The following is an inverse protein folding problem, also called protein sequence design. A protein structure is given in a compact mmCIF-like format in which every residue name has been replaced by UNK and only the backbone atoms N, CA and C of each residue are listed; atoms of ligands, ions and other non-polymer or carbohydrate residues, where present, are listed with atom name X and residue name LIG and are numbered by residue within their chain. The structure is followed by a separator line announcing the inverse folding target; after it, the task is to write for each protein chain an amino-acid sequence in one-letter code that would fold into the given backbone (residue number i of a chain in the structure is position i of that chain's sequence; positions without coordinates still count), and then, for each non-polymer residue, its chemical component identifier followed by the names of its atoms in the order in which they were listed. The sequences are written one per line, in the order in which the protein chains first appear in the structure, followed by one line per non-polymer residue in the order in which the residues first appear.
data_IF_361806420905
#
_entry.id   IF_361806420905
#
_cell.length_a   1.000
_cell.length_b   1.000
_cell.length_c   1.000
_cell.angle_alpha   90.00
_cell.angle_beta   90.00
_cell.angle_gamma   90.00
#
_symmetry.space_group_name_H-M   'P 1'
#
loop_
_entity.id
_entity.type
_entity.pdbx_description
1 polymer ?
#
# COMPACT_ATOMS: atom_id res chain seq x y z
N UNK A 1 2.15 -16.33 -0.74
CA UNK A 1 3.16 -15.71 -1.50
C UNK A 1 2.37 -14.16 -1.60
N UNK A 2 3.06 -13.17 -1.13
CA UNK A 2 2.60 -11.39 -1.17
C UNK A 2 3.09 -11.47 -2.95
N UNK A 3 2.35 -10.42 -3.69
CA UNK A 3 2.47 -10.20 -5.25
C UNK A 3 2.21 -8.97 -4.98
N UNK A 4 3.47 -8.12 -5.92
CA UNK A 4 2.75 -6.78 -6.59
C UNK A 4 2.56 -6.85 -7.95
N UNK A 5 1.28 -6.49 -8.65
CA UNK A 5 0.83 -6.21 -10.15
C UNK A 5 1.25 -4.81 -10.58
N UNK A 6 0.89 -4.63 -12.03
CA UNK A 6 0.68 -3.87 -12.38
C UNK A 6 -0.63 -4.23 -13.61
N UNK A 7 -1.28 -3.25 -13.85
CA UNK A 7 -2.62 -3.02 -14.70
C UNK A 7 -2.28 -2.13 -15.41
N UNK A 8 -2.18 -2.46 -17.24
CA UNK A 8 -2.44 -1.75 -17.65
C UNK A 8 -3.06 -1.23 -18.45
N UNK A 9 -3.66 -0.06 -19.00
CA UNK A 9 -5.09 -0.32 -19.80
C UNK A 9 -3.98 0.21 -21.66
N UNK A 10 -4.54 -1.23 -22.33
CA UNK A 10 -4.03 -1.28 -24.01
C UNK A 10 -4.21 -0.03 -24.49
N UNK A 11 -5.05 0.91 -24.39
CA UNK A 11 -5.21 2.40 -25.27
C UNK A 11 -5.19 3.58 -24.91
N UNK A 12 -5.03 3.41 -23.17
CA UNK A 12 -4.51 4.75 -22.64
C UNK A 12 -3.07 4.74 -21.95
N UNK A 13 -2.69 3.51 -22.19
CA UNK A 13 -1.45 3.49 -21.36
C UNK A 13 -0.86 3.32 -20.08
N UNK A 14 -2.26 4.20 -19.44
CA UNK A 14 -2.41 4.04 -17.91
C UNK A 14 -2.52 2.92 -16.95
N UNK A 15 -1.68 3.30 -16.00
CA UNK A 15 -0.90 1.91 -15.17
C UNK A 15 -1.79 2.38 -13.71
N UNK A 16 -2.29 1.08 -13.12
CA UNK A 16 -3.20 0.62 -11.86
C UNK A 16 -1.91 -0.48 -11.24
N UNK A 17 -1.43 0.09 -10.13
CA UNK A 17 -0.41 -0.80 -9.25
C UNK A 17 -1.02 -1.41 -8.01
N UNK A 18 -1.13 -2.86 -8.09
CA UNK A 18 -1.68 -3.13 -7.00
C UNK A 18 -0.93 -3.97 -6.01
N UNK A 19 -1.14 -4.46 -4.58
CA UNK A 19 -0.45 -5.43 -3.85
C UNK A 19 -1.76 -6.42 -3.40
N UNK A 20 -1.23 -7.72 -3.12
CA UNK A 20 -2.46 -8.79 -2.66
C UNK A 20 -1.55 -10.17 -1.58
N UNK A 21 -2.00 -10.64 -1.18
CA UNK A 21 -1.58 -12.15 -0.09
C UNK A 21 -2.17 -12.67 -1.30
N UNK A 22 -3.26 -12.52 -2.02
CA UNK A 22 -4.25 -13.77 -2.89
C UNK A 22 -3.07 -13.96 -3.89
N UNK A 23 -3.75 -14.91 -4.62
CA UNK A 23 -2.74 -14.68 -6.40
C UNK A 23 -3.55 -13.66 -7.46
N UNK A 24 -3.04 -13.96 -8.19
CA UNK A 24 -2.95 -12.59 -9.43
C UNK A 24 -4.43 -12.27 -9.62
N UNK A 25 -4.73 -13.91 -9.88
CA UNK A 25 -6.09 -14.18 -10.50
C UNK A 25 -7.41 -14.47 -9.53
N UNK A 26 -7.39 -14.09 -7.93
CA UNK A 26 -8.17 -14.22 -7.48
C UNK A 26 -8.37 -12.74 -7.18
N UNK A 27 -7.40 -11.70 -7.34
CA UNK A 27 -7.42 -10.37 -7.18
C UNK A 27 -7.91 -9.85 -8.13
N UNK A 28 -7.56 -10.26 -9.82
CA UNK A 28 -8.36 -10.18 -10.68
C UNK A 28 -10.04 -10.32 -10.80
N UNK A 29 -10.57 -11.33 -10.15
CA UNK A 29 -11.85 -11.42 -10.20
C UNK A 29 -12.64 -10.50 -9.31
N UNK A 30 -11.75 -10.69 -7.95
CA UNK A 30 -11.96 -9.27 -7.07
C UNK A 30 -12.48 -8.33 -7.61
N UNK A 31 -11.52 -7.41 -8.06
CA UNK A 31 -11.76 -6.05 -9.12
C UNK A 31 -13.18 -5.96 -10.17
N UNK A 32 -13.25 -7.15 -10.91
CA UNK A 32 -14.06 -7.60 -11.94
C UNK A 32 -15.31 -7.40 -11.10
N UNK A 33 -15.61 -8.20 -9.65
CA UNK A 33 -16.78 -8.29 -9.57
C UNK A 33 -17.18 -6.80 -8.76
N UNK A 34 -16.14 -6.21 -8.13
CA UNK A 34 -16.34 -4.96 -7.43
C UNK A 34 -16.64 -3.59 -8.67
N UNK A 35 -16.21 -3.52 -9.70
CA UNK A 35 -16.69 -2.76 -11.14
C UNK A 35 -17.79 -2.66 -11.35
N UNK A 36 -18.74 -4.04 -11.05
CA UNK A 36 -20.32 -4.14 -11.58
C UNK A 36 -20.75 -3.56 -10.43
N UNK A 37 -20.41 -3.09 -8.66
CA UNK A 37 -20.99 -2.94 -8.09
C UNK A 37 -21.86 -1.32 -8.03
N UNK A 38 -21.25 -0.49 -9.03
CA UNK A 38 -21.35 0.87 -8.80
C UNK A 38 -20.65 2.03 -8.01
N UNK A 39 -20.65 1.92 -7.04
CA UNK A 39 -19.69 2.50 -5.95
C UNK A 39 -18.29 1.94 -5.87
N UNK A 40 -17.27 2.11 -6.94
CA UNK A 40 -15.72 1.76 -6.77
C UNK A 40 -14.91 3.18 -7.05
N UNK A 41 -13.81 2.59 -6.69
CA UNK A 41 -12.27 3.53 -6.73
C UNK A 41 -12.21 3.60 -8.35
N UNK A 42 -11.03 4.81 -8.66
CA UNK A 42 -10.89 5.06 -10.12
C UNK A 42 -11.01 3.75 -11.13
N UNK A 43 -9.90 2.67 -10.30
CA UNK A 43 -9.68 1.71 -11.63
C UNK A 43 -10.76 0.74 -11.77
N UNK A 44 -11.47 0.40 -10.61
CA UNK A 44 -12.70 -0.36 -10.91
C UNK A 44 -13.76 0.25 -12.19
N UNK A 45 -14.11 1.84 -11.63
CA UNK A 45 -14.77 2.38 -12.76
C UNK A 45 -13.81 2.37 -14.15
N UNK A 46 -12.79 2.48 -14.42
CA UNK A 46 -12.53 2.10 -15.60
C UNK A 46 -12.46 0.73 -16.69
N UNK A 47 -12.24 -0.42 -15.16
CA UNK A 47 -13.12 -1.41 -15.68
C UNK A 47 -14.23 -1.67 -16.29
N UNK A 48 -15.46 -0.76 -15.73
CA UNK A 48 -16.62 -0.85 -16.01
C UNK A 48 -16.71 -0.20 -17.09
N UNK A 49 -16.30 0.83 -17.52
CA UNK A 49 -16.35 1.74 -18.67
C UNK A 49 -15.36 0.80 -19.97
N UNK A 50 -14.41 0.45 -19.77
CA UNK A 50 -13.41 -0.35 -20.86
C UNK A 50 -13.83 -1.27 -21.49
N UNK A 51 -14.10 -2.21 -20.41
CA UNK A 51 -14.03 -3.78 -19.96
C UNK A 51 -12.63 -4.32 -19.75
N UNK A 52 -12.99 -5.67 -19.15
CA UNK A 52 -12.08 -6.12 -18.35
C UNK A 52 -11.01 -6.62 -19.21
N UNK A 53 -11.30 -7.07 -20.97
CA UNK A 53 -10.35 -7.08 -21.91
C UNK A 53 -9.06 -6.09 -22.11
N UNK A 54 -9.52 -5.28 -21.88
CA UNK A 54 -9.25 -3.53 -22.55
C UNK A 54 -7.29 -3.31 -21.30
N UNK A 55 -7.69 -4.65 -20.55
CA UNK A 55 -6.18 -4.53 -19.09
C UNK A 55 -5.59 -5.44 -19.53
N UNK A 56 -4.45 -5.08 -19.64
CA UNK A 56 -3.02 -6.02 -19.42
C UNK A 56 -3.12 -6.27 -18.10
N UNK A 57 -2.83 -7.54 -17.30
CA UNK A 57 -2.35 -8.07 -15.82
C UNK A 57 -1.34 -8.48 -15.61
N UNK A 58 -0.40 -8.08 -15.09
CA UNK A 58 1.34 -8.27 -14.57
C UNK A 58 1.58 -8.89 -13.71
N UNK A 59 2.52 -9.94 -13.23
CA UNK A 59 2.73 -9.53 -12.09
C UNK A 59 4.46 -9.16 -12.19
N UNK A 60 4.76 -8.57 -11.47
CA UNK A 60 6.01 -7.71 -11.26
C UNK A 60 7.10 -7.84 -10.47
N UNK A 61 6.76 -8.40 -9.20
CA UNK A 61 7.35 -8.13 -8.13
C UNK A 61 6.59 -9.11 -7.15
N UNK A 62 7.07 -9.78 -5.89
CA UNK A 62 6.43 -10.74 -4.76
C UNK A 62 7.13 -9.83 -3.16
N UNK A 63 6.64 -10.53 -2.85
CA UNK A 63 7.05 -9.90 -1.16
C UNK A 63 6.81 -11.21 -0.28
N UNK A 64 7.83 -11.29 0.83
CA UNK A 64 7.64 -11.89 1.93
C UNK A 64 6.80 -11.74 3.17
N UNK A 65 7.24 -10.32 3.60
CA UNK A 65 6.73 -9.55 4.53
C UNK A 65 5.49 -8.51 4.07
N UNK A 66 4.25 -8.20 5.12
CA UNK A 66 3.17 -7.02 5.14
C UNK A 66 4.34 -5.68 4.92
N UNK A 67 5.15 -5.34 5.41
CA UNK A 67 6.11 -4.46 5.64
C UNK A 67 6.91 -4.34 4.14
N UNK A 68 7.49 -5.10 3.70
CA UNK A 68 8.28 -5.13 2.43
C UNK A 68 6.95 -5.20 1.30
N UNK A 69 5.85 -5.72 0.95
CA UNK A 69 4.43 -5.50 -0.02
C UNK A 69 4.19 -4.04 0.27
N UNK A 70 4.18 -3.68 1.33
CA UNK A 70 3.73 -1.89 1.48
C UNK A 70 4.47 -1.33 0.96
N UNK A 71 5.86 -1.42 1.57
CA UNK A 71 7.18 -0.69 0.92
C UNK A 71 7.60 -0.80 -0.58
N UNK A 72 6.78 -2.02 -1.63
CA UNK A 72 7.21 -2.24 -2.97
C UNK A 72 6.22 -1.42 -3.53
N UNK A 73 4.78 -1.36 -3.00
CA UNK A 73 4.22 -1.02 -3.55
C UNK A 73 3.65 0.26 -3.51
N UNK A 74 3.93 1.16 -2.50
CA UNK A 74 4.59 2.46 -3.26
C UNK A 74 5.70 3.05 -3.87
N UNK A 75 6.76 2.20 -3.99
CA UNK A 75 7.79 2.72 -4.65
C UNK A 75 7.36 2.36 -5.98
N UNK A 76 6.42 0.94 -6.31
CA UNK A 76 6.10 1.59 -7.61
C UNK A 76 5.11 2.02 -8.05
N UNK A 77 4.14 2.44 -7.28
CA UNK A 77 2.99 3.91 -7.68
C UNK A 77 3.81 4.94 -7.92
N UNK A 78 4.65 5.38 -6.87
CA UNK A 78 5.91 6.24 -7.43
C UNK A 78 6.58 6.15 -9.20
N UNK A 79 7.15 5.61 -8.92
CA UNK A 79 8.05 4.79 -10.19
C UNK A 79 7.44 5.06 -11.76
N UNK A 80 6.14 4.69 -11.36
CA UNK A 80 5.11 4.26 -12.66
C UNK A 80 4.08 5.80 -12.62
N UNK A 81 4.42 6.52 -11.86
CA UNK A 81 3.34 7.51 -11.86
C UNK A 81 1.85 7.56 -11.32
N UNK A 82 1.58 6.13 -11.41
CA UNK A 82 0.04 5.51 -11.28
C UNK A 82 -0.76 6.01 -10.95
N UNK A 83 -0.47 7.50 -9.80
CA UNK A 83 -0.84 8.09 -8.79
C UNK A 83 -1.89 9.29 -9.59
N UNK A 84 -0.92 10.17 -10.27
CA UNK A 84 -0.97 11.37 -11.10
C UNK A 84 -1.46 11.25 -12.71
N UNK A 85 -0.80 10.04 -12.83
CA UNK A 85 -1.25 9.50 -14.49
C UNK A 85 -1.99 8.31 -14.47
N UNK A 86 -2.13 7.63 -13.84
CA UNK A 86 -2.95 6.37 -13.53
C UNK A 86 -4.11 6.39 -12.95
N UNK A 87 -4.75 5.22 -11.97
CA UNK A 87 -5.76 4.52 -11.63
C UNK A 87 -5.52 4.61 -10.09
N UNK A 88 -4.14 4.67 -9.70
CA UNK A 88 -3.70 4.28 -8.24
C UNK A 88 -4.60 6.11 -7.28
N UNK A 89 -5.45 5.72 -6.16
CA UNK A 89 -6.23 6.91 -5.92
C UNK A 89 -5.05 7.58 -4.77
N UNK A 90 -4.34 7.02 -4.62
CA UNK A 90 -3.08 7.34 -3.57
C UNK A 90 -1.83 6.99 -3.60
N UNK A 91 -0.80 7.37 -2.98
CA UNK A 91 0.45 7.08 -2.98
C UNK A 91 0.80 5.49 -2.20
N UNK A 92 0.36 5.05 -2.02
CA UNK A 92 0.11 3.80 -1.36
C UNK A 92 -0.13 4.15 0.28
N UNK A 93 0.50 3.58 1.27
CA UNK A 93 0.50 3.11 2.26
C UNK A 93 -1.11 2.71 3.28
N UNK A 94 -2.18 2.38 2.49
CA UNK A 94 -3.09 1.09 2.71
C UNK A 94 -3.31 -0.02 3.24
N UNK A 95 -2.04 -0.38 3.01
CA UNK A 95 -1.46 -1.21 3.88
C UNK A 95 -1.07 -1.29 5.50
N UNK A 96 -1.24 -2.12 6.51
CA UNK A 96 -0.96 -1.70 7.81
C UNK A 96 -0.03 -2.43 7.77
N UNK A 97 1.56 -1.55 8.38
CA UNK A 97 2.91 -1.43 8.57
C UNK A 97 2.67 -2.38 10.35
N UNK A 98 4.07 -2.96 10.40
CA UNK A 98 4.69 -2.72 11.48
C UNK A 98 5.12 -1.85 12.00
N UNK A 99 5.12 -1.03 13.29
CA UNK A 99 5.90 -0.11 14.04
C UNK A 99 6.92 -0.78 14.83
N UNK A 100 8.01 -0.22 14.31
CA UNK A 100 9.40 -0.83 15.27
C UNK A 100 9.81 0.47 16.52
N UNK A 101 10.28 -0.13 17.50
CA UNK A 101 10.30 0.86 18.52
C UNK A 101 11.84 -0.04 18.64
N UNK A 102 12.94 1.53 18.64
CA UNK A 102 14.39 1.45 18.67
C UNK A 102 15.03 2.35 20.46
N UNK A 103 15.90 1.28 20.91
CA UNK A 103 16.24 2.73 22.20
C UNK A 103 17.19 3.33 21.28
N UNK A 104 17.01 5.00 21.76
CA UNK A 104 18.13 5.80 20.79
C UNK A 104 18.69 6.43 21.57
N UNK A 105 19.99 5.41 21.99
CA UNK A 105 21.16 5.40 23.09
C UNK A 105 22.05 4.73 22.19
N UNK A 106 21.50 3.38 22.24
CA UNK A 106 21.99 1.99 21.19
C UNK A 106 21.87 1.73 20.43
N UNK A 107 20.60 2.28 19.42
CA UNK A 107 20.12 1.93 18.37
C UNK A 107 19.56 1.16 17.99
N UNK A 108 19.14 -0.23 19.16
CA UNK A 108 18.84 -1.68 19.85
C UNK A 108 17.39 -1.75 19.14
N UNK A 109 17.18 -2.88 18.60
CA UNK A 109 15.37 -2.82 18.76
C UNK A 109 14.89 -3.28 19.56
N UNK A 110 14.19 -2.80 20.48
CA UNK A 110 13.20 -2.74 21.72
C UNK A 110 12.36 -3.15 21.55
N UNK A 111 11.65 -3.42 20.58
CA UNK A 111 9.86 -3.67 20.72
C UNK A 111 8.99 -3.78 19.25
N UNK A 112 8.32 -4.75 18.66
CA UNK A 112 7.73 -4.42 17.28
C UNK A 112 5.76 -4.54 17.62
N UNK A 113 5.24 -3.51 17.38
CA UNK A 113 3.69 -3.45 16.78
C UNK A 113 3.12 -3.60 15.46
N UNK A 114 2.12 -4.57 15.87
CA UNK A 114 1.14 -4.67 14.61
C UNK A 114 0.63 -3.39 13.68
N UNK A 115 0.67 -2.31 14.48
CA UNK A 115 -0.28 -1.02 14.17
C UNK A 115 0.14 0.55 15.09
N UNK A 116 -0.07 1.42 14.46
CA UNK A 116 0.24 2.85 15.26
C UNK A 116 -0.68 2.36 16.33
N UNK A 117 -2.12 2.04 16.45
CA UNK A 117 -3.10 2.18 17.74
C UNK A 117 -2.39 1.14 18.89
N UNK A 118 -1.72 0.77 18.26
CA UNK A 118 -1.29 -0.36 19.63
C UNK A 118 0.24 -0.01 20.32
N UNK A 119 1.23 0.73 19.25
CA UNK A 119 2.34 1.17 19.88
C UNK A 119 2.10 2.38 20.51
N UNK A 120 1.18 3.71 19.62
CA UNK A 120 0.35 4.74 20.52
C UNK A 120 -0.12 4.36 21.79
N UNK A 121 -0.91 2.82 22.51
CA UNK A 121 -1.03 2.70 23.93
C UNK A 121 -0.34 2.45 24.50
N UNK A 122 0.83 2.15 24.06
CA UNK A 122 2.14 1.68 25.15
C UNK A 122 3.19 2.85 25.46
N UNK A 123 2.94 3.68 24.58
CA UNK A 123 3.77 5.35 24.73
C UNK A 123 3.24 6.37 25.50
N UNK A 124 1.61 6.06 25.68
CA UNK A 124 0.16 7.30 26.36
C UNK A 124 0.03 8.06 25.51
N UNK A 125 0.58 7.75 23.86
CA UNK A 125 -0.07 8.67 22.97
C UNK A 125 -1.20 8.39 21.97
N UNK A 126 -1.82 9.14 21.13
CA UNK A 126 -3.29 8.84 20.27
C UNK A 126 -1.91 8.29 18.76
N UNK A 127 -2.99 7.64 18.16
CA UNK A 127 -2.13 7.63 17.05
C UNK A 127 -2.07 9.20 15.99
N UNK A 128 -2.95 9.85 15.98
CA UNK A 128 -2.11 10.67 15.09
C UNK A 128 -1.09 11.63 15.72
N UNK A 129 -0.57 11.75 17.02
CA UNK A 129 0.57 12.41 17.46
C UNK A 129 1.20 11.40 16.90
N UNK A 130 1.31 9.82 17.11
CA UNK A 130 1.95 9.02 16.94
C UNK A 130 2.73 9.31 15.41
N UNK A 131 1.68 8.89 14.49
CA UNK A 131 1.78 9.35 13.12
C UNK A 131 2.15 10.56 12.83
N UNK A 132 2.48 11.72 13.46
CA UNK A 132 2.75 12.49 13.26
C UNK A 132 4.58 13.04 13.65
N UNK A 133 5.31 11.93 14.16
CA UNK A 133 6.07 11.67 15.18
C UNK A 133 7.41 10.85 13.90
N UNK A 134 6.54 9.86 13.49
CA UNK A 134 6.84 9.21 12.49
C UNK A 134 7.05 9.52 11.38
N UNK A 135 6.49 10.91 11.06
CA UNK A 135 6.18 11.23 9.54
C UNK A 135 7.28 12.95 9.83
N UNK A 136 7.39 13.05 10.98
CA UNK A 136 8.36 14.61 11.43
C UNK A 136 9.88 14.54 10.34
N UNK A 137 11.00 15.32 10.16
CA UNK A 137 11.69 15.65 10.14
C UNK A 137 12.65 14.96 10.99
N UNK A 138 12.66 15.47 12.17
CA UNK A 138 13.45 15.08 13.50
C UNK A 138 13.39 13.83 13.77
N UNK A 139 12.40 12.81 13.50
CA UNK A 139 12.06 11.42 13.26
C UNK A 139 11.98 10.93 15.42
N UNK A 140 11.70 11.68 16.00
CA UNK A 140 11.81 11.37 17.33
C UNK A 140 11.21 12.19 18.69
N UNK A 141 10.25 11.52 18.91
CA UNK A 141 9.45 11.74 19.95
C UNK A 141 9.79 10.35 21.27
N UNK A 142 10.50 10.85 22.11
CA UNK A 142 10.52 9.55 23.45
C UNK A 142 11.39 8.12 22.88
N UNK A 143 11.85 8.44 21.79
CA UNK A 143 13.00 6.76 21.71
C UNK A 143 11.47 6.17 20.22
N UNK A 144 10.97 6.52 19.75
CA UNK A 144 10.38 5.82 18.72
C UNK A 144 10.19 6.03 17.38
N UNK A 145 10.75 5.06 16.56
CA UNK A 145 10.75 5.17 15.03
C UNK A 145 9.46 5.10 13.96
#
# INVERSE_FOLDING_TARGET
MKVIYKVTNKESEEVYIGATSKTLEERKKDHLKKSKKGKSYAFQNAIATYGADAFKWEQIDTAITTDELAKKEKEYILEYNSKEEGYNSDSGGGIQKTVYQYDIITGELVDSYSNLTISGAVVGLNKQDLSKICLSVNKVCKGFY
#
